data_IF_512699215106
#
_entry.id   IF_512699215106
#
_cell.length_a   1.000
_cell.length_b   1.000
_cell.length_c   1.000
_cell.angle_alpha   90.00
_cell.angle_beta   90.00
_cell.angle_gamma   90.00
#
_symmetry.space_group_name_H-M   'P 1'
#
loop_
_entity.id
_entity.type
_entity.pdbx_description
1 polymer ?
#
# COMPACT_ATOMS: atom_id res chain seq x y z
N UNK A 1 29.18 14.24 4.46
CA UNK A 1 28.20 14.26 5.39
C UNK A 1 27.42 12.54 4.44
N UNK A 2 27.44 11.43 5.31
CA UNK A 2 26.33 10.46 4.28
C UNK A 2 25.16 10.30 5.12
N UNK A 3 24.37 10.35 4.43
CA UNK A 3 22.83 9.97 4.44
C UNK A 3 22.62 8.17 5.03
N UNK A 4 21.81 8.20 5.64
CA UNK A 4 20.99 6.84 5.51
C UNK A 4 19.37 6.98 5.22
N UNK A 5 18.93 5.69 4.62
CA UNK A 5 17.76 5.98 4.45
C UNK A 5 17.11 4.69 4.84
N UNK A 6 15.76 4.90 6.21
CA UNK A 6 15.68 3.75 6.59
C UNK A 6 14.01 3.79 6.51
N UNK A 7 13.55 2.83 5.66
CA UNK A 7 12.32 3.15 5.53
C UNK A 7 11.68 2.22 7.07
N UNK A 8 10.12 2.72 7.44
CA UNK A 8 9.41 2.39 8.12
C UNK A 8 9.09 0.82 8.29
N UNK A 9 8.89 -0.17 8.94
CA UNK A 9 8.24 -0.80 9.24
C UNK A 9 6.99 -1.48 8.94
N UNK A 10 6.53 -2.79 8.54
CA UNK A 10 5.15 -2.85 8.69
C UNK A 10 4.53 -3.39 9.56
N UNK A 11 3.01 -2.36 9.99
CA UNK A 11 2.62 -2.53 11.19
C UNK A 11 1.37 -3.58 11.35
N UNK A 12 1.39 -4.04 10.28
CA UNK A 12 0.45 -5.55 10.16
C UNK A 12 1.04 -6.99 10.10
N UNK A 13 0.76 -7.65 10.86
CA UNK A 13 0.53 -9.18 10.59
C UNK A 13 0.31 -9.67 9.25
N UNK A 14 1.05 -10.57 8.71
CA UNK A 14 0.49 -11.19 7.62
C UNK A 14 -0.25 -12.04 7.20
N UNK A 15 -1.20 -11.71 6.65
CA UNK A 15 -2.62 -12.70 6.60
C UNK A 15 -2.98 -13.28 5.08
N UNK A 16 -3.44 -14.79 4.99
CA UNK A 16 -3.58 -14.84 3.96
C UNK A 16 -4.70 -14.35 2.77
N UNK A 17 -3.59 -14.72 1.10
CA UNK A 17 -4.09 -14.24 0.11
C UNK A 17 -5.62 -14.94 -0.44
N UNK A 18 -6.41 -13.94 -0.02
CA UNK A 18 -7.49 -14.42 -0.41
C UNK A 18 -8.03 -13.75 -1.68
N UNK A 19 -7.96 -13.86 -2.51
CA UNK A 19 -8.15 -12.74 -4.06
C UNK A 19 -9.07 -14.09 -4.85
N UNK A 20 -10.56 -13.70 -4.81
CA UNK A 20 -11.60 -13.95 -5.46
C UNK A 20 -12.66 -13.23 -6.05
N UNK A 21 -12.07 -12.33 -7.23
CA UNK A 21 -12.64 -11.40 -7.63
C UNK A 21 -14.05 -11.93 -7.56
N UNK A 22 -15.40 -11.14 -7.79
CA UNK A 22 -16.50 -11.57 -8.01
C UNK A 22 -16.12 -10.31 -9.81
N UNK A 23 -16.75 -11.33 -10.83
CA UNK A 23 -16.47 -10.65 -11.87
C UNK A 23 -17.38 -8.88 -12.10
N UNK A 24 -18.33 -9.00 -11.40
CA UNK A 24 -19.54 -8.34 -10.84
C UNK A 24 -19.41 -6.87 -9.53
N UNK A 25 -18.76 -7.50 -9.21
CA UNK A 25 -18.46 -6.53 -8.36
C UNK A 25 -16.94 -7.04 -7.33
N UNK A 26 -16.35 -5.96 -6.93
CA UNK A 26 -14.90 -6.46 -6.41
C UNK A 26 -15.28 -5.65 -4.66
N UNK A 27 -14.87 -5.96 -4.34
CA UNK A 27 -14.73 -5.27 -2.51
C UNK A 27 -12.98 -4.43 -2.62
N UNK A 28 -13.14 -3.06 -2.49
CA UNK A 28 -12.20 -2.61 -2.59
C UNK A 28 -12.26 -1.13 -1.19
N UNK A 29 -10.86 -1.17 -0.70
CA UNK A 29 -10.80 -0.28 0.50
C UNK A 29 -10.07 0.48 -0.27
N UNK A 30 -10.47 2.05 0.60
CA UNK A 30 -9.23 3.38 0.61
C UNK A 30 -8.97 3.42 1.89
N UNK A 31 -7.61 3.99 2.41
CA UNK A 31 -7.46 4.34 3.66
C UNK A 31 -6.23 5.54 3.97
N UNK A 32 -6.55 6.63 4.12
CA UNK A 32 -5.71 7.77 4.49
C UNK A 32 -6.20 9.06 5.52
N UNK A 33 -5.24 9.72 5.55
CA UNK A 33 -5.74 10.99 6.55
C UNK A 33 -6.70 11.44 5.29
N UNK A 34 -7.48 12.39 5.96
CA UNK A 34 -8.40 13.48 5.29
C UNK A 34 -8.63 14.65 4.54
N UNK A 35 -6.57 14.87 4.61
CA UNK A 35 -6.13 15.88 3.75
C UNK A 35 -6.03 15.20 2.33
N UNK A 36 -5.12 13.94 2.43
CA UNK A 36 -5.23 13.13 1.31
C UNK A 36 -6.88 12.89 1.15
N UNK A 37 -7.58 12.22 1.12
CA UNK A 37 -8.64 12.25 0.79
C UNK A 37 -9.38 13.17 0.05
N UNK A 38 -9.06 14.50 0.43
CA UNK A 38 -9.55 16.00 0.11
C UNK A 38 -9.28 16.10 -1.43
N UNK A 39 -7.91 15.56 -1.61
CA UNK A 39 -7.24 15.96 -3.31
C UNK A 39 -7.46 14.41 -4.12
N UNK A 40 -8.32 13.55 -3.74
CA UNK A 40 -9.07 12.56 -4.58
C UNK A 40 -10.10 13.32 -5.23
N UNK A 41 -10.52 13.50 -6.97
CA UNK A 41 -11.88 12.95 -7.26
C UNK A 41 -12.19 11.83 -7.69
N UNK A 42 -13.18 11.53 -7.11
CA UNK A 42 -13.40 10.09 -6.75
C UNK A 42 -14.25 9.55 -8.31
N UNK A 43 -14.95 10.61 -8.61
CA UNK A 43 -15.46 11.14 -9.63
C UNK A 43 -14.92 10.65 -10.98
N UNK A 44 -13.60 10.94 -11.32
CA UNK A 44 -12.50 10.13 -12.21
C UNK A 44 -12.63 8.54 -12.38
N UNK A 45 -13.15 7.91 -11.37
CA UNK A 45 -12.53 6.61 -11.48
C UNK A 45 -14.45 6.28 -12.00
N UNK A 46 -14.30 4.79 -12.53
CA UNK A 46 -15.43 3.47 -13.10
C UNK A 46 -15.71 2.97 -11.57
N UNK A 47 -16.17 2.89 -10.76
CA UNK A 47 -16.34 2.49 -9.52
C UNK A 47 -17.52 1.84 -9.93
N UNK A 48 -18.23 1.40 -10.87
CA UNK A 48 -19.63 0.75 -11.10
C UNK A 48 -19.56 -0.88 -10.88
N UNK A 49 -18.59 -1.45 -11.02
CA UNK A 49 -18.23 -2.71 -10.36
C UNK A 49 -17.50 -2.76 -9.16
N UNK A 50 -17.12 -1.49 -8.56
CA UNK A 50 -16.05 -1.69 -7.41
C UNK A 50 -17.52 -1.34 -6.01
N UNK A 51 -17.03 -1.99 -5.01
CA UNK A 51 -17.68 -1.94 -3.78
C UNK A 51 -16.59 -1.26 -2.62
N UNK A 52 -16.34 0.87 -3.27
CA UNK A 52 -15.00 1.15 -2.56
C UNK A 52 -15.70 1.47 -0.69
N UNK A 53 -15.06 0.84 0.02
CA UNK A 53 -14.87 1.26 1.41
C UNK A 53 -13.52 2.89 1.50
N UNK A 54 -14.43 3.85 2.34
CA UNK A 54 -13.31 4.77 2.75
C UNK A 54 -13.12 5.38 4.11
N UNK A 55 -11.78 5.32 4.66
CA UNK A 55 -11.40 4.76 5.77
C UNK A 55 -10.07 6.31 5.79
N UNK A 56 -11.11 6.96 6.92
CA UNK A 56 -10.37 8.78 6.91
C UNK A 56 -10.99 9.29 8.49
N UNK A 57 -9.71 9.58 9.20
CA UNK A 57 -9.93 10.25 10.27
C UNK A 57 -11.40 11.65 10.19
N UNK A 58 -11.77 11.78 9.33
CA UNK A 58 -12.75 12.44 9.08
C UNK A 58 -13.60 12.01 8.01
N UNK A 59 -13.81 10.83 7.83
CA UNK A 59 -14.23 9.69 6.42
C UNK A 59 -15.48 9.09 6.62
N UNK A 60 -16.32 8.79 5.45
CA UNK A 60 -17.56 8.24 5.98
C UNK A 60 -17.19 7.17 6.89
N UNK A 61 -16.17 5.97 7.18
CA UNK A 61 -15.73 5.02 8.01
C UNK A 61 -14.74 5.65 8.69
N UNK A 62 -14.61 6.11 10.63
CA UNK A 62 -13.40 6.98 11.13
C UNK A 62 -12.73 5.57 11.28
N UNK A 63 -11.16 6.35 10.95
CA UNK A 63 -10.19 5.53 11.35
C UNK A 63 -9.54 5.30 12.59
N UNK A 64 -9.52 3.28 12.63
CA UNK A 64 -8.92 2.97 13.87
C UNK A 64 -7.97 2.06 13.16
N UNK A 65 -6.95 1.66 13.59
CA UNK A 65 -5.95 0.59 13.40
C UNK A 65 -6.70 -0.95 13.28
N UNK A 66 -7.56 -1.10 14.21
CA UNK A 66 -8.26 -2.52 14.10
C UNK A 66 -9.68 -2.57 12.49
N UNK A 67 -10.03 -1.27 13.69
CA UNK A 67 -11.25 -1.33 11.84
C UNK A 67 -10.45 -1.23 10.70
N UNK A 68 -9.31 -0.37 10.08
CA UNK A 68 -8.77 -0.20 8.90
C UNK A 68 -8.21 -2.14 8.59
N UNK A 69 -7.79 -2.56 9.77
CA UNK A 69 -6.78 -4.13 9.73
C UNK A 69 -7.65 -4.67 9.25
N UNK A 70 -9.01 -5.19 9.66
CA UNK A 70 -10.78 -5.43 9.03
C UNK A 70 -11.04 -5.16 7.95
N UNK A 71 -11.08 -4.40 7.67
CA UNK A 71 -11.80 -4.28 6.24
C UNK A 71 -10.78 -3.72 5.10
N UNK A 72 -9.19 -4.08 5.43
CA UNK A 72 -8.30 -4.59 4.64
C UNK A 72 -8.65 -5.94 4.27
N UNK A 73 -8.36 -6.79 5.40
CA UNK A 73 -8.69 -8.39 5.20
C UNK A 73 -10.27 -8.70 4.81
N UNK A 74 -11.10 -7.98 4.56
CA UNK A 74 -12.86 -7.97 3.73
C UNK A 74 -12.61 -7.82 2.43
N UNK A 75 -11.34 -6.90 1.92
CA UNK A 75 -11.18 -6.24 0.30
C UNK A 75 -10.26 -6.98 -0.25
N UNK A 76 -10.59 -7.19 -1.60
CA UNK A 76 -9.65 -7.83 -2.97
C UNK A 76 -8.65 -6.82 -2.85
N UNK A 77 -9.15 -5.66 -3.10
CA UNK A 77 -7.98 -4.34 -3.28
C UNK A 77 -8.20 -3.30 -2.62
N UNK A 78 -6.64 -2.61 -2.71
CA UNK A 78 -6.62 -1.42 -1.75
C UNK A 78 -6.31 -0.66 -3.17
N UNK A 79 -7.27 0.63 -3.23
CA UNK A 79 -7.08 1.68 -4.10
C UNK A 79 -6.29 2.95 -3.43
N UNK A 80 -5.01 3.09 -3.54
CA UNK A 80 -4.28 4.27 -3.01
C UNK A 80 -3.56 5.29 -4.24
N UNK A 81 -5.12 5.90 -5.05
CA UNK A 81 -4.36 7.25 -5.67
C UNK A 81 -4.13 8.31 -5.16
N UNK A 82 -3.11 8.99 -5.71
CA UNK A 82 -2.23 10.36 -4.91
C UNK A 82 -2.30 11.33 -5.91
N UNK A 83 -2.43 12.75 -5.43
CA UNK A 83 -2.45 13.69 -6.60
C UNK A 83 -1.01 13.40 -6.65
N UNK A 84 -0.58 13.43 -8.04
CA UNK A 84 0.94 14.31 -8.33
C UNK A 84 1.18 15.73 -8.31
N UNK A 85 0.15 16.73 -8.31
CA UNK A 85 0.04 18.43 -8.73
C UNK A 85 0.66 18.74 -6.98
N UNK A 86 0.93 17.52 -5.96
CA UNK A 86 0.75 17.83 -4.85
C UNK A 86 2.09 17.94 -4.55
N UNK A 87 3.03 18.94 -3.62
CA UNK A 87 4.24 18.69 -4.05
C UNK A 87 4.98 17.75 -2.59
N UNK A 88 4.32 17.53 -1.53
CA UNK A 88 3.91 16.71 -0.35
C UNK A 88 4.12 15.06 -0.56
N UNK A 89 3.10 14.80 -2.20
CA UNK A 89 3.22 13.75 -2.76
C UNK A 89 4.40 12.74 -2.91
N UNK A 90 5.64 13.56 -3.71
CA UNK A 90 7.02 12.75 -3.63
C UNK A 90 7.67 12.56 -1.94
N UNK A 91 7.26 12.80 -0.88
CA UNK A 91 7.73 12.27 0.37
C UNK A 91 7.09 11.44 1.35
N UNK A 92 5.88 11.07 0.54
CA UNK A 92 4.81 10.14 1.24
C UNK A 92 5.37 9.01 1.31
N UNK A 93 5.83 8.29 2.95
CA UNK A 93 6.49 6.95 2.75
C UNK A 93 5.32 5.60 2.11
N UNK A 94 5.74 4.52 2.54
CA UNK A 94 5.46 3.48 1.73
C UNK A 94 4.22 2.03 2.16
N UNK A 95 4.21 2.88 3.77
CA UNK A 95 3.48 1.75 4.61
C UNK A 95 2.45 1.51 4.80
N UNK A 96 1.49 2.54 3.62
CA UNK A 96 0.05 1.69 3.22
C UNK A 96 -0.02 0.68 1.98
N UNK A 97 1.20 1.12 0.61
CA UNK A 97 1.20 -0.37 -0.19
C UNK A 97 1.93 -1.46 1.05
N UNK A 98 2.96 -1.55 1.24
CA UNK A 98 3.65 -2.62 2.26
C UNK A 98 2.69 -3.01 3.27
N UNK A 99 1.76 -2.77 4.23
CA UNK A 99 0.65 -3.06 5.07
C UNK A 99 -0.41 -3.86 3.99
N UNK A 100 -1.01 -3.00 2.84
CA UNK A 100 -1.71 -3.75 2.43
C UNK A 100 -0.90 -5.09 1.12
N UNK A 101 0.07 -5.03 0.80
CA UNK A 101 0.79 -6.12 0.56
C UNK A 101 0.85 -7.15 1.42
N UNK A 102 1.04 -7.21 2.77
CA UNK A 102 1.39 -7.71 3.69
C UNK A 102 0.35 -8.32 4.38
N UNK A 103 -0.50 -7.84 3.96
CA UNK A 103 -2.40 -8.25 4.42
C UNK A 103 -2.87 -9.06 3.28
N UNK A 104 -1.93 -9.55 2.33
CA UNK A 104 -2.35 -10.38 1.08
C UNK A 104 -2.85 -9.41 0.30
N UNK A 105 -3.21 -8.33 0.32
CA UNK A 105 -4.10 -7.47 -0.56
C UNK A 105 -3.41 -7.00 -1.80
N UNK A 106 -4.10 -6.95 -3.16
CA UNK A 106 -3.76 -6.51 -4.42
C UNK A 106 -3.89 -4.56 -4.55
N UNK A 107 -2.79 -3.83 -4.55
CA UNK A 107 -2.62 -2.60 -4.75
C UNK A 107 -2.81 -1.94 -6.12
N UNK A 108 -3.48 -1.08 -6.26
CA UNK A 108 -3.98 0.08 -7.60
C UNK A 108 -3.58 0.94 -7.35
N UNK A 109 -2.71 2.00 -7.74
CA UNK A 109 -2.31 3.30 -7.51
C UNK A 109 -2.09 4.47 -9.18
N UNK A 110 -2.99 5.32 -9.27
CA UNK A 110 -2.59 6.01 -10.64
C UNK A 110 -0.77 6.48 -10.69
N UNK A 111 -0.36 6.39 -9.56
CA UNK A 111 1.23 7.16 -9.71
C UNK A 111 2.38 6.16 -8.88
N UNK A 112 3.48 5.88 -9.46
CA UNK A 112 4.65 5.73 -8.70
C UNK A 112 5.36 6.68 -8.27
N UNK A 113 5.31 7.03 -6.88
CA UNK A 113 6.28 7.97 -6.03
C UNK A 113 7.75 7.25 -5.63
N UNK A 114 8.58 8.12 -5.27
CA UNK A 114 9.94 7.45 -5.22
C UNK A 114 9.59 5.91 -3.95
N UNK A 115 9.53 6.51 -3.23
CA UNK A 115 9.59 5.55 -1.74
C UNK A 115 8.90 3.86 -2.09
N UNK A 116 8.12 4.17 -3.58
CA UNK A 116 7.28 2.82 -3.71
C UNK A 116 7.59 1.89 -4.80
N UNK A 117 9.23 2.76 -5.38
CA UNK A 117 9.56 2.23 -6.54
C UNK A 117 9.88 0.61 -6.47
N UNK A 118 10.26 0.14 -5.18
CA UNK A 118 10.76 -0.92 -4.86
C UNK A 118 9.42 -2.50 -5.57
N UNK A 119 8.28 -1.62 -4.75
CA UNK A 119 7.14 -2.31 -5.08
C UNK A 119 6.77 -2.30 -6.51
N UNK A 120 7.11 -2.19 -7.48
CA UNK A 120 6.11 -2.19 -9.13
C UNK A 120 5.84 -2.96 -9.26
N UNK A 121 6.70 -4.54 -9.38
CA UNK A 121 6.81 -5.35 -10.00
C UNK A 121 4.80 -6.15 -9.06
N UNK A 122 4.86 -6.03 -7.70
CA UNK A 122 3.62 -6.27 -7.10
C UNK A 122 2.09 -5.27 -7.07
N UNK A 123 2.78 -4.24 -6.88
CA UNK A 123 1.01 -3.46 -7.35
C UNK A 123 1.08 -3.19 -8.89
N UNK A 124 0.08 -2.46 -8.82
CA UNK A 124 -0.69 -1.96 -10.26
C UNK A 124 -0.28 -0.13 -10.03
N UNK A 125 0.46 0.39 -10.92
CA UNK A 125 0.70 1.49 -11.01
C UNK A 125 0.09 2.28 -12.74
N UNK A 126 -0.68 3.08 -12.46
CA UNK A 126 -1.55 3.76 -14.02
C UNK A 126 -2.55 3.87 -13.87
N UNK A 127 -3.42 4.30 -15.14
CA UNK A 127 -4.96 4.19 -15.19
C UNK A 127 -5.21 3.51 -14.11
N UNK A 128 -6.17 3.60 -12.51
CA UNK A 128 -7.04 3.07 -12.28
C UNK A 128 -8.00 2.08 -12.18
N UNK A 129 -8.72 3.05 -13.70
CA UNK A 129 -9.57 2.31 -14.17
C UNK A 129 -9.31 0.57 -14.53
N UNK A 130 -8.25 1.03 -15.35
CA UNK A 130 -7.39 -0.18 -16.29
C UNK A 130 -7.13 -1.33 -15.41
N UNK A 131 -6.60 -0.79 -14.04
CA UNK A 131 -5.85 -1.51 -12.93
C UNK A 131 -7.13 -2.04 -12.25
N UNK A 132 -8.28 -1.61 -11.97
CA UNK A 132 -9.38 -2.45 -11.79
C UNK A 132 -9.80 -4.32 -13.08
N UNK A 133 -10.04 -3.26 -14.20
CA UNK A 133 -9.70 -4.03 -15.51
C UNK A 133 -8.77 -5.24 -15.25
N UNK A 134 -7.62 -4.80 -14.81
CA UNK A 134 -6.57 -6.35 -14.98
C UNK A 134 -7.08 -6.75 -13.78
N UNK A 135 -7.48 -6.59 -12.81
CA UNK A 135 -7.65 -6.99 -11.43
C UNK A 135 -8.43 -8.34 -11.64
N UNK A 136 -9.86 -8.00 -12.50
CA UNK A 136 -10.64 -9.06 -12.95
C UNK A 136 -10.47 -10.11 -14.13
N UNK A 137 -9.58 -9.43 -14.95
CA UNK A 137 -9.33 -10.71 -16.10
C UNK A 137 -8.25 -11.18 -15.45
N UNK A 138 -7.43 -11.39 -14.62
CA UNK A 138 -6.49 -11.25 -14.68
C UNK A 138 -5.47 -11.98 -13.44
N UNK A 139 -6.96 -12.63 -12.74
CA UNK A 139 -6.68 -13.09 -11.27
C UNK A 139 -5.57 -14.09 -10.62
N UNK A 140 -5.63 -14.72 -11.14
CA UNK A 140 -3.93 -15.67 -10.98
C UNK A 140 -2.65 -14.73 -11.43
N UNK A 141 -2.45 -14.13 -12.11
CA UNK A 141 -1.25 -12.67 -12.32
C UNK A 141 -1.00 -12.40 -11.01
N UNK A 142 -2.60 -11.16 -10.39
CA UNK A 142 -2.93 -10.83 -9.26
C UNK A 142 -2.22 -11.50 -8.06
N UNK A 143 -2.76 -13.29 -7.76
CA UNK A 143 -2.73 -14.05 -6.56
C UNK A 143 -1.00 -13.43 -7.20
N UNK A 144 -0.33 -14.26 -8.08
CA UNK A 144 1.51 -14.22 -8.27
C UNK A 144 1.77 -13.14 -7.47
N UNK A 145 1.32 -12.06 -7.97
CA UNK A 145 2.16 -10.50 -7.59
C UNK A 145 1.72 -10.10 -6.37
N UNK A 146 0.76 -10.44 -5.33
CA UNK A 146 0.64 -10.15 -4.25
C UNK A 146 1.57 -11.59 -3.36
N UNK A 147 1.95 -12.61 -3.66
CA UNK A 147 2.93 -13.48 -3.16
C UNK A 147 3.93 -13.51 -2.84
N UNK A 148 4.21 -12.89 -4.15
CA UNK A 148 5.75 -12.32 -4.63
C UNK A 148 6.07 -10.97 -3.95
N UNK A 149 5.14 -10.10 -3.46
CA UNK A 149 5.11 -8.86 -2.83
C UNK A 149 4.79 -9.33 -1.11
N UNK A 150 4.02 -9.96 -0.73
CA UNK A 150 4.20 -10.89 0.67
C UNK A 150 5.75 -10.97 1.07
N UNK A 151 6.22 -11.66 0.09
CA UNK A 151 7.48 -12.41 0.59
C UNK A 151 8.28 -11.29 0.21
N UNK A 152 8.49 -10.34 -0.24
CA UNK A 152 9.33 -8.99 -0.45
C UNK A 152 9.38 -8.03 0.74
N UNK A 153 8.10 -7.94 1.28
CA UNK A 153 7.55 -6.97 2.31
C UNK A 153 8.14 -7.98 3.61
N UNK A 154 7.93 -9.15 4.07
CA UNK A 154 8.46 -9.90 4.71
C UNK A 154 10.23 -9.87 5.12
N UNK A 155 10.56 -10.13 3.79
CA UNK A 155 11.81 -10.10 3.53
C UNK A 155 12.77 -8.87 3.95
N UNK A 156 12.43 -7.70 4.19
CA UNK A 156 12.62 -6.57 4.03
C UNK A 156 12.02 -5.42 4.81
N UNK A 157 10.69 -5.48 5.22
CA UNK A 157 9.68 -4.20 6.00
C UNK A 157 9.46 -4.89 7.31
N UNK A 158 9.66 -6.21 7.71
CA UNK A 158 9.67 -6.72 9.16
C UNK A 158 10.07 -5.60 10.56
N UNK A 159 9.65 -5.59 11.70
CA UNK A 159 10.26 -4.76 12.61
C UNK A 159 11.66 -5.56 12.98
N UNK A 160 12.02 -6.67 12.85
CA UNK A 160 13.45 -7.23 13.17
C UNK A 160 13.78 -7.06 11.99
N UNK A 161 13.99 -6.93 10.67
CA UNK A 161 14.61 -6.07 9.54
C UNK A 161 15.13 -4.91 9.76
N UNK A 162 14.09 -4.31 10.02
CA UNK A 162 14.32 -2.45 9.93
C UNK A 162 15.40 -2.47 11.35
N UNK A 163 14.88 -3.28 12.48
CA UNK A 163 15.76 -2.97 13.57
C UNK A 163 17.15 -3.08 13.09
N UNK A 164 17.35 -4.57 12.57
CA UNK A 164 18.86 -4.49 12.00
C UNK A 164 19.03 -4.06 10.95
N UNK A 165 18.89 -2.72 10.42
CA UNK A 165 18.71 -1.92 10.06
C UNK A 165 19.84 -0.37 10.65
N UNK A 166 18.59 -0.27 11.96
CA UNK A 166 19.00 0.92 12.54
C UNK A 166 20.40 0.42 13.45
N UNK A 167 20.46 -0.53 13.69
CA UNK A 167 21.90 -1.02 14.44
C UNK A 167 23.00 -0.75 13.55
N UNK A 168 22.92 -1.43 12.36
CA UNK A 168 23.79 -1.32 11.28
C UNK A 168 24.21 0.43 11.11
N UNK A 169 23.44 1.13 11.24
CA UNK A 169 23.74 2.27 10.67
C UNK A 169 24.30 2.98 11.99
N UNK A 170 23.74 2.80 13.77
CA UNK A 170 24.16 3.70 15.12
C UNK A 170 25.65 2.56 14.94
N UNK A 171 26.05 1.51 14.39
CA UNK A 171 27.67 1.01 14.73
C UNK A 171 28.55 1.86 13.37
N UNK A 172 28.11 2.21 12.32
CA UNK A 172 29.02 3.23 11.45
C UNK A 172 29.06 4.35 12.27
N UNK A 173 27.80 5.10 12.78
CA UNK A 173 28.20 6.18 13.27
C UNK A 173 29.09 5.90 14.82
N UNK A 174 29.27 5.17 15.10
CA UNK A 174 30.30 5.26 16.78
C UNK A 174 31.43 4.89 16.52
N UNK A 175 31.81 4.85 15.09
CA UNK A 175 33.68 4.34 14.45
C UNK A 175 33.45 5.63 13.50
N UNK A 176 32.70 7.15 14.29
CA UNK A 176 33.19 8.12 13.71
C UNK A 176 33.89 9.34 14.78
N UNK A 177 33.48 8.72 15.78
CA UNK A 177 33.58 9.40 16.98
C UNK A 177 35.52 9.24 17.74
N UNK A 178 36.14 7.83 17.16
CA UNK A 178 37.23 7.47 17.38
C UNK A 178 37.99 7.93 16.15
#
# INVERSE_FOLDING_TARGET
KQVFVIPDPTEREEEPIIFKPNPHRLNAVYYGSHGNLKQIDWGQYDLSKVNLKIISNEGPIFWDFKIQGEFVRQSDLVLLPVNNDHDMTQYKGNNRPIDALRQGRFVITNAMIPSWQLLQNFIWCGDINEGIKYAINNPDEVIKKVEEGQKFVRNNYTPEKITKEWERVYNVCDTWDS
#
